data_IF_684563867877
#
_entry.id   IF_684563867877
#
_cell.length_a   1.000
_cell.length_b   1.000
_cell.length_c   1.000
_cell.angle_alpha   90.00
_cell.angle_beta   90.00
_cell.angle_gamma   90.00
#
_symmetry.space_group_name_H-M   'P 1'
#
loop_
_entity.id
_entity.type
_entity.pdbx_description
1 polymer ?
#
# COMPACT_ATOMS: atom_id res chain seq x y z
N UNK A 1 85.70 44.31 65.61
CA UNK A 1 84.51 43.76 65.03
C UNK A 1 83.19 43.93 64.58
N UNK A 2 83.44 45.37 64.75
CA UNK A 2 81.95 46.39 64.32
C UNK A 2 81.84 46.82 62.66
N UNK A 3 83.10 46.98 62.19
CA UNK A 3 83.42 47.69 61.14
C UNK A 3 83.09 46.19 59.51
N UNK A 4 83.68 45.62 60.21
CA UNK A 4 83.38 43.61 59.02
C UNK A 4 81.78 43.93 59.22
N UNK A 5 80.87 43.79 60.21
CA UNK A 5 79.83 43.42 60.52
C UNK A 5 79.04 44.47 59.66
N UNK A 6 79.28 45.71 59.67
CA UNK A 6 78.84 46.66 58.54
C UNK A 6 78.47 46.57 57.48
N UNK A 7 79.98 46.08 56.75
CA UNK A 7 80.59 45.86 55.11
C UNK A 7 79.44 44.41 55.24
N UNK A 8 79.39 43.50 55.83
CA UNK A 8 78.56 42.12 55.45
C UNK A 8 77.65 42.45 55.39
N UNK A 9 76.77 43.74 56.39
CA UNK A 9 75.38 43.89 56.12
C UNK A 9 74.99 44.32 55.13
N UNK A 10 76.10 45.67 54.77
CA UNK A 10 75.51 46.54 53.82
C UNK A 10 75.85 45.32 52.01
N UNK A 11 76.18 44.45 51.97
CA UNK A 11 76.61 43.73 51.39
C UNK A 11 75.07 42.62 51.13
N UNK A 12 74.87 42.12 52.21
CA UNK A 12 73.34 41.66 52.17
C UNK A 12 72.68 41.75 52.03
N UNK A 13 72.09 43.27 52.52
CA UNK A 13 71.03 44.47 51.80
C UNK A 13 71.19 44.44 50.22
N UNK A 14 72.26 45.26 49.59
CA UNK A 14 72.48 44.64 48.45
C UNK A 14 72.16 43.90 47.58
N UNK A 15 72.78 42.69 47.65
CA UNK A 15 71.95 41.43 47.65
C UNK A 15 70.95 41.23 47.58
N UNK A 16 69.81 41.60 48.69
CA UNK A 16 68.59 41.23 48.83
C UNK A 16 67.37 42.30 47.27
N UNK A 17 68.40 43.93 47.50
CA UNK A 17 67.88 44.36 46.70
C UNK A 17 67.93 44.22 45.19
N UNK A 18 69.13 44.02 44.72
CA UNK A 18 69.21 43.18 43.51
C UNK A 18 68.46 41.87 43.05
N UNK A 19 68.46 41.04 44.11
CA UNK A 19 67.08 40.28 43.70
C UNK A 19 65.51 40.17 43.80
N UNK A 20 65.52 40.84 44.97
CA UNK A 20 64.42 41.66 44.91
C UNK A 20 63.44 42.80 43.36
N UNK A 21 64.69 43.16 42.83
CA UNK A 21 64.33 44.10 41.50
C UNK A 21 64.51 42.84 40.52
N UNK A 22 65.60 41.49 40.53
CA UNK A 22 65.46 40.94 39.64
C UNK A 22 64.04 39.73 39.68
N UNK A 23 63.57 39.88 40.82
CA UNK A 23 62.15 39.08 40.64
C UNK A 23 61.19 39.73 40.04
N UNK A 24 61.43 41.12 40.23
CA UNK A 24 60.28 42.42 39.93
C UNK A 24 59.88 41.99 38.43
N UNK A 25 61.26 42.54 37.98
CA UNK A 25 61.43 42.14 36.55
C UNK A 25 60.88 40.98 36.20
N UNK A 26 61.32 39.53 36.36
CA UNK A 26 60.64 38.23 36.38
C UNK A 26 59.37 38.32 36.32
N UNK A 27 58.73 39.08 37.37
CA UNK A 27 56.93 38.89 37.01
C UNK A 27 56.55 39.90 36.05
N UNK A 28 57.28 40.78 35.82
CA UNK A 28 56.39 42.10 34.91
C UNK A 28 56.91 41.17 33.67
N UNK A 29 57.73 40.61 32.92
CA UNK A 29 57.81 39.54 32.14
C UNK A 29 56.82 38.65 31.81
N UNK A 30 56.68 37.67 33.00
CA UNK A 30 55.28 36.79 33.32
C UNK A 30 54.18 37.55 32.89
N UNK A 31 54.05 38.29 33.47
CA UNK A 31 52.50 39.03 33.40
C UNK A 31 52.26 39.79 32.06
N UNK A 32 53.42 40.17 30.79
CA UNK A 32 53.37 40.50 29.75
C UNK A 32 53.15 39.43 28.63
N UNK A 33 53.86 38.19 29.06
CA UNK A 33 53.59 37.28 28.30
C UNK A 33 51.81 36.38 28.28
N UNK A 34 51.83 36.64 29.73
CA UNK A 34 50.34 36.26 30.17
C UNK A 34 49.34 37.27 29.01
N UNK A 35 49.50 38.17 29.39
CA UNK A 35 48.55 39.70 28.54
C UNK A 35 48.41 39.01 27.37
N UNK A 36 49.76 38.53 26.49
CA UNK A 36 49.98 38.55 25.26
C UNK A 36 49.01 37.27 24.64
N UNK A 37 49.33 35.74 25.53
CA UNK A 37 48.45 35.13 25.38
C UNK A 37 47.19 35.09 25.41
N UNK A 38 47.14 35.92 26.19
CA UNK A 38 45.44 36.07 26.58
C UNK A 38 44.57 36.48 24.89
N UNK A 39 45.10 37.51 24.81
CA UNK A 39 44.73 38.54 23.79
C UNK A 39 45.21 37.75 22.44
N UNK A 40 45.67 36.73 22.13
CA UNK A 40 46.01 35.95 20.65
C UNK A 40 45.33 34.80 21.00
N UNK A 41 44.49 34.21 22.21
CA UNK A 41 43.02 33.81 22.72
C UNK A 41 42.22 34.22 21.90
N UNK A 42 41.84 35.48 22.94
CA UNK A 42 40.97 36.72 22.54
C UNK A 42 40.80 36.53 21.00
N UNK A 43 41.45 36.88 20.36
CA UNK A 43 41.73 37.44 18.66
C UNK A 43 41.25 35.96 18.09
N UNK A 44 41.89 35.22 18.34
CA UNK A 44 41.24 33.51 17.44
C UNK A 44 39.90 33.78 18.04
N UNK A 45 39.39 33.44 19.58
CA UNK A 45 37.67 33.31 19.42
C UNK A 45 36.66 34.10 18.87
N UNK A 46 37.47 35.23 18.64
CA UNK A 46 36.45 36.58 18.31
C UNK A 46 36.44 36.14 16.16
N UNK A 47 37.83 35.72 15.92
CA UNK A 47 37.92 35.05 14.50
C UNK A 47 36.41 34.29 14.15
N UNK A 48 36.87 32.89 15.34
CA UNK A 48 35.73 31.69 14.89
C UNK A 48 34.31 32.83 15.18
N UNK A 49 34.40 33.71 16.16
CA UNK A 49 33.21 33.93 16.44
C UNK A 49 32.21 34.48 15.43
N UNK A 50 33.01 34.96 14.53
CA UNK A 50 32.88 36.10 13.31
C UNK A 50 32.50 35.20 12.56
N UNK A 51 33.47 33.80 11.81
CA UNK A 51 32.88 32.96 10.77
C UNK A 51 31.67 32.21 11.43
N UNK A 52 31.53 31.91 12.54
CA UNK A 52 29.86 31.14 13.06
C UNK A 52 28.77 31.68 12.51
N UNK A 53 29.23 33.52 12.92
CA UNK A 53 27.98 34.79 12.26
C UNK A 53 27.77 35.11 11.19
N UNK A 54 29.14 34.67 10.03
CA UNK A 54 29.06 34.52 8.75
C UNK A 54 27.87 33.58 8.59
N UNK A 55 28.43 32.22 9.08
CA UNK A 55 27.81 31.03 8.44
C UNK A 55 26.49 30.95 8.93
N UNK A 56 26.33 30.80 10.08
CA UNK A 56 24.52 31.72 11.08
C UNK A 56 23.68 32.27 9.85
N UNK A 57 24.52 33.83 9.32
CA UNK A 57 23.85 34.89 8.96
C UNK A 57 23.22 34.47 7.34
N UNK A 58 24.37 33.35 6.79
CA UNK A 58 24.20 32.36 5.42
C UNK A 58 23.15 31.57 5.63
N UNK A 59 22.94 31.08 6.68
CA UNK A 59 21.75 29.34 7.02
C UNK A 59 20.48 30.31 7.02
N UNK A 60 20.87 31.31 7.50
CA UNK A 60 19.58 32.00 7.92
C UNK A 60 18.89 32.78 6.92
N UNK A 61 20.09 33.39 5.86
CA UNK A 61 19.19 33.74 4.36
C UNK A 61 18.79 33.01 3.78
N UNK A 62 19.18 31.59 3.89
CA UNK A 62 19.06 30.62 2.95
C UNK A 62 17.91 29.83 3.54
N UNK A 63 17.41 30.43 4.59
CA UNK A 63 16.14 29.78 5.74
C UNK A 63 15.09 30.51 4.88
N UNK A 64 15.41 31.94 5.21
CA UNK A 64 14.63 33.14 4.41
C UNK A 64 14.18 32.67 3.02
N UNK A 65 15.13 32.48 2.22
CA UNK A 65 14.96 32.88 0.40
C UNK A 65 14.11 31.61 0.11
N UNK A 66 14.78 30.30 0.71
CA UNK A 66 14.15 28.96 0.38
C UNK A 66 13.19 28.18 0.93
N UNK A 67 12.96 28.20 2.29
CA UNK A 67 12.19 27.20 2.82
C UNK A 67 10.73 27.94 3.69
N UNK A 68 11.09 29.27 3.58
CA UNK A 68 9.60 30.01 3.57
C UNK A 68 9.16 30.18 2.77
N UNK A 69 9.22 30.62 1.62
CA UNK A 69 8.59 30.10 0.11
C UNK A 69 8.04 29.05 -0.47
N UNK A 70 9.28 28.30 0.20
CA UNK A 70 8.39 26.54 0.30
C UNK A 70 7.16 25.97 0.51
N UNK A 71 7.50 26.77 2.04
CA UNK A 71 6.56 26.34 3.09
C UNK A 71 5.03 27.17 2.35
N UNK A 72 5.14 28.28 2.33
CA UNK A 72 4.09 29.20 2.04
C UNK A 72 2.92 28.62 0.42
N UNK A 73 4.13 28.19 -0.44
CA UNK A 73 3.54 27.65 -1.72
C UNK A 73 3.11 26.10 -1.54
N UNK A 74 3.47 25.13 -0.38
CA UNK A 74 3.33 24.10 -0.03
C UNK A 74 1.36 24.27 0.70
N UNK A 75 1.97 25.25 1.78
CA UNK A 75 0.48 25.74 2.46
C UNK A 75 -0.74 26.25 1.63
N UNK A 76 -0.89 26.83 0.39
CA UNK A 76 -1.51 26.65 -0.51
C UNK A 76 -2.08 25.44 -1.20
N UNK A 77 -1.12 25.06 -1.67
CA UNK A 77 -1.43 23.76 -2.49
C UNK A 77 -2.23 23.09 -1.64
N UNK A 78 -2.00 22.48 -0.33
CA UNK A 78 -2.84 21.72 0.69
C UNK A 78 -4.05 22.43 0.99
N UNK A 79 -4.18 23.93 1.33
CA UNK A 79 -5.38 24.71 0.83
C UNK A 79 -6.26 24.07 -0.03
N UNK A 80 -5.37 24.26 -1.52
CA UNK A 80 -6.17 23.92 -2.32
C UNK A 80 -6.36 22.52 -2.72
N UNK A 81 -5.81 21.97 -2.56
CA UNK A 81 -6.37 20.31 -2.12
C UNK A 81 -7.95 20.16 -0.75
N UNK A 82 -7.69 20.47 0.45
CA UNK A 82 -8.72 20.59 1.39
C UNK A 82 -9.96 21.70 0.27
N UNK A 83 -9.88 22.48 0.09
CA UNK A 83 -11.13 22.60 -0.75
C UNK A 83 -11.78 22.02 -2.01
N UNK A 84 -10.65 21.47 -2.56
CA UNK A 84 -11.49 20.13 -3.42
C UNK A 84 -11.67 19.28 -3.09
N UNK A 85 -11.20 18.42 -2.09
CA UNK A 85 -12.05 17.33 -0.88
C UNK A 85 -13.21 17.80 0.04
N UNK A 86 -13.58 19.44 0.32
CA UNK A 86 -14.74 19.91 0.65
C UNK A 86 -15.48 19.99 -0.42
N UNK A 87 -15.28 19.85 -1.69
CA UNK A 87 -16.34 20.31 -2.80
C UNK A 87 -16.69 18.84 -3.31
N UNK A 88 -15.79 17.73 -3.20
CA UNK A 88 -16.39 16.26 -3.25
C UNK A 88 -17.36 15.87 -1.82
N UNK A 89 -16.89 16.26 -0.82
CA UNK A 89 -17.39 15.71 0.03
C UNK A 89 -19.01 16.22 0.06
N UNK A 90 -19.01 17.70 -0.17
CA UNK A 90 -20.14 17.88 -0.66
C UNK A 90 -21.46 17.44 -1.39
N UNK A 91 -20.80 16.83 -2.28
CA UNK A 91 -20.95 16.49 -3.69
C UNK A 91 -21.64 14.88 -3.38
N UNK A 92 -20.71 14.33 -2.55
CA UNK A 92 -21.27 12.90 -1.60
C UNK A 92 -22.42 12.99 -0.79
N UNK A 93 -22.70 14.41 -0.09
CA UNK A 93 -23.72 14.62 0.74
C UNK A 93 -25.01 15.13 -0.02
N UNK A 94 -24.90 15.55 -1.21
CA UNK A 94 -26.24 16.00 -2.09
C UNK A 94 -26.42 14.11 -2.82
N UNK A 95 -25.68 13.48 -3.35
CA UNK A 95 -25.83 12.15 -3.63
C UNK A 95 -26.56 11.21 -2.74
N UNK A 96 -26.34 11.18 -1.31
CA UNK A 96 -26.83 10.67 -0.41
C UNK A 96 -28.31 11.04 0.08
N UNK A 97 -28.69 12.39 -0.10
CA UNK A 97 -29.95 13.08 0.27
C UNK A 97 -31.07 12.44 -0.87
N UNK A 98 -30.02 12.39 -2.21
CA UNK A 98 -30.96 11.99 -3.07
C UNK A 98 -31.16 10.51 -3.28
N UNK A 99 -30.30 9.68 -2.48
CA UNK A 99 -30.51 8.17 -2.37
C UNK A 99 -31.55 8.00 -1.46
N UNK A 100 -31.46 8.68 -0.36
CA UNK A 100 -32.34 8.71 0.81
C UNK A 100 -33.93 8.93 0.59
N UNK A 101 -33.90 9.99 -0.22
CA UNK A 101 -35.31 10.28 -1.01
C UNK A 101 -36.07 9.02 -1.81
N UNK A 102 -35.47 8.79 -2.70
CA UNK A 102 -35.55 7.43 -3.53
C UNK A 102 -35.85 6.12 -2.60
N UNK A 103 -34.88 5.72 -1.61
CA UNK A 103 -35.69 5.15 -0.34
C UNK A 103 -36.73 5.05 0.23
N UNK A 104 -36.91 6.33 0.64
CA UNK A 104 -38.76 6.70 1.13
C UNK A 104 -39.44 6.18 0.15
N UNK A 105 -39.27 7.11 -1.54
CA UNK A 105 -40.31 6.27 -2.17
C UNK A 105 -40.45 5.22 -2.25
N UNK A 106 -39.75 4.25 -2.48
CA UNK A 106 -38.95 2.89 -2.54
C UNK A 106 -40.43 2.01 -1.42
N UNK A 107 -40.32 2.83 -0.11
CA UNK A 107 -40.57 2.30 0.53
C UNK A 107 -42.00 2.77 1.17
N UNK A 108 -42.63 4.46 0.62
CA UNK A 108 -44.50 4.24 0.74
C UNK A 108 -45.04 3.87 -0.80
N UNK A 109 -43.91 3.42 -1.85
CA UNK A 109 -44.61 2.41 -2.83
C UNK A 109 -45.29 0.93 -2.37
N UNK A 110 -43.96 -0.08 -1.37
CA UNK A 110 -43.90 -1.15 -0.82
C UNK A 110 -45.21 -1.00 0.34
N UNK A 111 -45.55 0.11 1.10
CA UNK A 111 -46.82 0.55 2.30
C UNK A 111 -47.84 0.35 1.10
N UNK A 112 -48.03 1.05 -0.22
CA UNK A 112 -49.00 1.05 -1.46
C UNK A 112 -49.40 -0.05 -1.56
N UNK A 113 -48.69 -0.94 -1.68
CA UNK A 113 -49.05 -2.00 -2.58
C UNK A 113 -49.40 -3.02 -1.50
N UNK A 114 -48.89 -2.98 -0.10
CA UNK A 114 -49.24 -3.75 0.87
C UNK A 114 -50.64 -3.65 1.02
N UNK A 115 -50.99 -2.34 1.19
CA UNK A 115 -52.54 -1.91 1.15
C UNK A 115 -53.40 -2.31 0.17
N UNK A 116 -52.86 -2.29 -0.90
CA UNK A 116 -53.88 -2.94 -2.05
C UNK A 116 -53.57 -4.32 -2.19
N UNK A 117 -53.20 -5.03 -1.81
CA UNK A 117 -53.04 -6.50 -1.26
C UNK A 117 -54.22 -6.44 -0.47
N UNK A 118 -53.89 -6.08 -0.05
CA UNK A 118 -54.94 -6.04 1.46
C UNK A 118 -56.48 -5.80 0.61
N UNK A 119 -56.19 -4.66 0.59
CA UNK A 119 -57.98 -4.47 -0.37
C UNK A 119 -58.53 -5.42 -1.03
N UNK A 120 -57.07 -6.30 -2.30
CA UNK A 120 -58.02 -7.51 -2.66
C UNK A 120 -58.21 -8.55 -2.50
N UNK A 121 -57.61 -9.25 -1.16
CA UNK A 121 -57.67 -10.08 -0.60
C UNK A 121 -59.08 -9.56 0.16
N UNK A 122 -60.11 -8.46 0.81
CA UNK A 122 -61.22 -8.50 1.14
C UNK A 122 -62.32 -8.25 -0.06
N UNK A 123 -61.41 -8.05 -1.10
CA UNK A 123 -62.54 -8.64 -2.39
C UNK A 123 -62.59 -9.41 -2.84
N UNK A 124 -61.71 -10.44 -2.78
CA UNK A 124 -62.04 -11.76 -2.50
C UNK A 124 -62.28 -12.89 -1.94
N UNK A 125 -62.36 -11.95 -0.34
CA UNK A 125 -63.50 -12.41 0.36
C UNK A 125 -64.99 -12.21 0.43
N UNK A 126 -65.04 -11.06 -0.20
CA UNK A 126 -66.36 -10.82 -0.52
C UNK A 126 -66.99 -11.71 -1.65
N UNK A 127 -66.16 -12.13 -3.04
CA UNK A 127 -66.52 -12.59 -4.16
C UNK A 127 -66.73 -14.04 -3.30
N UNK A 128 -66.20 -14.84 -2.65
CA UNK A 128 -66.28 -16.19 -2.04
C UNK A 128 -67.36 -15.85 -1.26
N UNK A 129 -67.78 -15.31 -0.69
CA UNK A 129 -69.12 -15.11 -0.01
C UNK A 129 -70.16 -15.01 -0.79
N UNK A 130 -70.15 -14.21 -1.60
CA UNK A 130 -71.57 -14.14 -2.82
C UNK A 130 -71.46 -15.67 -3.61
N UNK A 131 -70.18 -15.85 -3.97
CA UNK A 131 -70.24 -17.70 -4.27
C UNK A 131 -70.91 -18.92 -3.72
N UNK A 132 -70.58 -18.49 -2.44
CA UNK A 132 -71.14 -19.21 -1.47
C UNK A 132 -72.76 -18.93 -1.19
N UNK A 133 -73.10 -17.96 -1.59
CA UNK A 133 -74.76 -18.28 -1.50
C UNK A 133 -75.57 -18.03 -3.29
N UNK A 134 -74.69 -17.74 -3.99
CA UNK A 134 -74.91 -18.34 -5.45
C UNK A 134 -75.35 -19.56 -5.92
N UNK A 135 -76.36 -20.31 -5.45
CA UNK A 135 -76.18 -21.74 -6.27
C UNK A 135 -76.90 -21.55 -7.18
N UNK A 136 -76.37 -22.05 -8.42
CA UNK A 136 -76.90 -22.18 -10.05
C UNK A 136 -75.17 -23.00 -10.51
N UNK A 137 -75.74 -23.53 -11.56
CA UNK A 137 -75.08 -24.92 -11.73
C UNK A 137 -73.50 -23.78 -12.85
N UNK A 138 -72.63 -24.09 -12.46
CA UNK A 138 -71.27 -23.82 -13.26
C UNK A 138 -70.47 -24.67 -13.44
N UNK A 139 -70.23 -25.59 -14.34
CA UNK A 139 -69.72 -26.58 -15.18
C UNK A 139 -68.00 -26.14 -15.59
N UNK A 140 -68.74 -24.59 -16.37
CA UNK A 140 -67.10 -24.27 -17.34
C UNK A 140 -66.58 -22.90 -16.28
N UNK A 141 -67.63 -22.65 -15.45
CA UNK A 141 -66.67 -21.46 -14.59
C UNK A 141 -66.07 -21.83 -13.72
N UNK A 142 -66.40 -22.93 -12.87
CA UNK A 142 -65.38 -23.61 -11.90
C UNK A 142 -63.56 -24.10 -12.66
N UNK A 143 -63.98 -24.70 -13.76
CA UNK A 143 -62.60 -24.77 -14.96
C UNK A 143 -62.02 -23.44 -14.95
N UNK A 144 -62.24 -22.68 -15.12
CA UNK A 144 -61.78 -21.19 -15.54
C UNK A 144 -61.47 -20.82 -14.07
N UNK A 145 -61.75 -20.92 -12.84
CA UNK A 145 -61.47 -20.63 -11.59
C UNK A 145 -60.50 -21.30 -11.20
N UNK A 146 -60.29 -22.47 -11.79
CA UNK A 146 -59.46 -23.41 -11.00
C UNK A 146 -58.34 -23.10 -11.78
N UNK A 147 -58.31 -23.02 -13.19
CA UNK A 147 -57.02 -22.32 -14.26
C UNK A 147 -56.42 -21.02 -13.13
N UNK A 148 -57.09 -19.96 -12.81
CA UNK A 148 -56.81 -18.78 -12.43
C UNK A 148 -56.27 -19.02 -10.77
N UNK A 149 -56.34 -19.73 -10.21
CA UNK A 149 -56.32 -20.38 -9.04
C UNK A 149 -54.50 -21.04 -9.43
N UNK A 150 -54.70 -21.73 -10.41
CA UNK A 150 -53.08 -22.37 -10.59
C UNK A 150 -52.38 -21.33 -10.74
N UNK A 151 -52.69 -19.81 -11.70
CA UNK A 151 -51.67 -19.12 -12.03
C UNK A 151 -51.59 -18.10 -10.72
N UNK A 152 -52.62 -18.20 -9.86
CA UNK A 152 -52.09 -16.87 -8.84
C UNK A 152 -51.55 -17.65 -7.53
N UNK A 153 -51.51 -18.96 -7.68
CA UNK A 153 -50.38 -20.19 -7.10
C UNK A 153 -49.05 -19.82 -7.16
N UNK A 154 -48.93 -20.38 -8.93
CA UNK A 154 -47.52 -19.79 -8.91
C UNK A 154 -47.07 -18.18 -9.47
N UNK A 155 -48.20 -17.44 -9.26
CA UNK A 155 -47.61 -15.94 -9.10
C UNK A 155 -47.07 -15.59 -7.49
N UNK A 156 -47.86 -16.29 -6.23
CA UNK A 156 -47.61 -16.56 -5.18
C UNK A 156 -45.84 -17.16 -4.84
N UNK A 157 -45.75 -18.49 -5.23
CA UNK A 157 -44.30 -19.07 -5.07
C UNK A 157 -43.24 -17.42 -5.73
N UNK A 158 -43.64 -17.56 -6.76
CA UNK A 158 -42.44 -16.20 -7.29
C UNK A 158 -42.24 -15.14 -6.73
N UNK A 159 -43.30 -14.75 -5.82
CA UNK A 159 -43.51 -13.27 -5.01
C UNK A 159 -42.78 -13.77 -3.84
N UNK A 160 -43.33 -15.42 -3.28
CA UNK A 160 -42.04 -15.75 -2.33
C UNK A 160 -40.71 -16.31 -2.71
N UNK A 161 -40.06 -16.23 -3.61
CA UNK A 161 -39.01 -15.98 -3.92
C UNK A 161 -38.24 -14.61 -4.48
N UNK A 162 -38.86 -13.68 -5.04
CA UNK A 162 -38.50 -12.71 -5.02
C UNK A 162 -38.38 -12.06 -3.50
N UNK A 163 -39.17 -11.96 -2.38
CA UNK A 163 -39.05 -11.75 -1.37
C UNK A 163 -38.04 -12.59 -0.46
N UNK A 164 -37.65 -13.37 -0.73
CA UNK A 164 -36.03 -14.20 -0.36
C UNK A 164 -34.98 -13.34 -0.53
N UNK A 165 -35.19 -13.20 -1.56
CA UNK A 165 -33.99 -12.27 -2.58
C UNK A 165 -33.26 -11.14 -2.10
N UNK A 166 -34.70 -10.64 -2.07
CA UNK A 166 -35.23 -9.05 -1.38
C UNK A 166 -34.33 -9.15 -0.06
N UNK A 167 -34.37 -10.09 0.75
CA UNK A 167 -33.86 -10.33 2.42
C UNK A 167 -32.67 -10.60 2.28
N UNK A 168 -32.31 -11.50 1.32
CA UNK A 168 -30.36 -11.77 1.18
C UNK A 168 -29.62 -10.54 0.41
N UNK A 169 -30.25 -9.94 -0.05
CA UNK A 169 -29.82 -8.47 -0.68
C UNK A 169 -29.47 -7.65 0.64
N UNK A 170 -30.76 -7.96 1.59
CA UNK A 170 -30.90 -6.70 2.52
C UNK A 170 -29.73 -7.33 3.79
N UNK A 171 -29.50 -8.24 4.21
CA UNK A 171 -28.83 -9.04 4.91
C UNK A 171 -27.04 -8.95 4.30
N UNK A 172 -26.87 -8.98 2.59
CA UNK A 172 -25.71 -8.57 2.27
C UNK A 172 -25.38 -6.91 2.36
N UNK A 173 -25.93 -5.95 2.27
CA UNK A 173 -26.12 -4.70 1.88
C UNK A 173 -25.70 -4.40 3.80
N UNK A 174 -26.43 -4.98 4.65
CA UNK A 174 -26.26 -4.62 6.29
C UNK A 174 -24.58 -5.06 6.42
N UNK A 175 -24.62 -6.40 5.94
CA UNK A 175 -23.09 -6.76 6.39
C UNK A 175 -22.33 -5.58 5.57
N UNK A 176 -22.05 -5.37 4.39
CA UNK A 176 -21.52 -4.48 3.91
C UNK A 176 -21.03 -3.15 4.69
N UNK A 177 -22.18 -2.48 5.38
CA UNK A 177 -22.78 -1.31 6.28
C UNK A 177 -22.16 -1.44 7.29
N UNK A 178 -22.05 -2.53 8.09
CA UNK A 178 -21.59 -3.22 8.83
C UNK A 178 -19.78 -2.79 9.10
N UNK A 179 -18.85 -3.27 7.96
CA UNK A 179 -17.95 -3.48 7.23
C UNK A 179 -17.69 -1.97 7.13
N UNK A 180 -18.04 -1.08 6.59
CA UNK A 180 -17.99 0.41 6.41
C UNK A 180 -17.74 1.03 7.60
N UNK A 181 -18.87 1.05 8.42
CA UNK A 181 -18.92 1.38 9.59
C UNK A 181 -17.49 1.29 11.06
N UNK A 182 -17.62 -0.22 10.93
CA UNK A 182 -16.31 -0.51 11.41
C UNK A 182 -14.68 0.07 10.94
N UNK A 183 -14.82 0.40 9.48
CA UNK A 183 -13.33 0.90 8.51
C UNK A 183 -13.56 2.21 9.32
N UNK A 184 -14.41 2.78 9.32
CA UNK A 184 -14.51 4.24 9.29
C UNK A 184 -13.78 4.26 10.64
N UNK A 185 -14.71 3.79 11.45
CA UNK A 185 -14.68 3.66 13.60
C UNK A 185 -13.08 3.93 13.54
N UNK A 186 -12.66 2.80 13.02
CA UNK A 186 -11.36 2.54 12.97
C UNK A 186 -10.37 3.43 12.14
N UNK A 187 -10.39 4.00 11.25
CA UNK A 187 -9.94 4.86 10.50
C UNK A 187 -9.74 6.46 11.26
N UNK A 188 -11.06 6.74 11.98
CA UNK A 188 -11.71 7.79 12.71
C UNK A 188 -10.50 7.93 14.03
N UNK A 189 -10.79 6.54 14.75
CA UNK A 189 -10.01 6.58 16.09
C UNK A 189 -8.44 6.99 15.98
N UNK A 190 -8.23 6.45 14.59
CA UNK A 190 -6.64 5.96 14.10
C UNK A 190 -5.85 7.39 13.80
N UNK A 191 -6.80 8.23 13.42
CA UNK A 191 -6.36 9.24 13.06
C UNK A 191 -6.28 10.79 14.45
N UNK A 192 -7.83 10.57 15.06
CA UNK A 192 -7.43 11.36 16.28
C UNK A 192 -6.19 10.63 17.24
N UNK A 193 -6.21 9.46 17.27
CA UNK A 193 -4.65 9.05 18.07
C UNK A 193 -2.96 9.48 17.27
N UNK A 194 -3.16 10.13 15.92
CA UNK A 194 -2.01 9.85 15.43
C UNK A 194 -1.99 11.51 15.38
N UNK A 195 -3.66 12.53 15.29
CA UNK A 195 -3.21 13.95 16.06
C UNK A 195 -3.07 13.85 17.51
N UNK A 196 -3.08 13.22 18.39
CA UNK A 196 -2.79 13.53 19.79
C UNK A 196 -1.89 13.29 20.17
N UNK A 197 -1.50 11.85 19.45
CA UNK A 197 0.24 11.92 19.72
C UNK A 197 1.79 12.45 19.14
N UNK A 198 1.19 12.74 18.14
CA UNK A 198 2.04 13.66 16.75
C UNK A 198 2.81 12.49 15.94
N UNK A 199 2.91 11.21 16.11
CA UNK A 199 3.50 10.17 15.34
C UNK A 199 3.38 9.94 14.04
N UNK A 200 4.07 10.10 13.45
CA UNK A 200 3.29 9.37 12.04
C UNK A 200 2.58 8.48 11.93
N UNK A 201 1.79 8.19 11.02
CA UNK A 201 0.63 7.02 10.72
C UNK A 201 1.67 5.67 11.19
N UNK A 202 1.21 4.75 11.25
CA UNK A 202 1.39 3.02 11.45
C UNK A 202 1.06 2.70 10.19
N UNK A 203 2.45 2.77 9.10
CA UNK A 203 2.17 2.61 7.96
C UNK A 203 1.61 0.95 7.75
N UNK A 204 1.34 -0.11 8.92
CA UNK A 204 0.54 -1.16 8.75
C UNK A 204 -0.73 -1.29 8.60
N UNK A 205 -1.60 -0.25 9.10
CA UNK A 205 -3.00 -0.46 9.29
C UNK A 205 -4.02 -0.09 7.73
N UNK A 206 -3.27 1.27 7.42
CA UNK A 206 -3.56 1.66 5.63
C UNK A 206 -3.75 0.96 4.94
N UNK A 207 -4.74 0.65 3.87
CA UNK A 207 -4.23 -0.15 2.35
C UNK A 207 -3.56 0.79 1.85
N UNK A 208 -2.39 0.15 1.45
CA UNK A 208 -0.92 0.61 0.56
C UNK A 208 -1.14 0.39 -0.37
N UNK A 209 -1.63 -1.09 -1.27
CA UNK A 209 -1.61 -1.65 -2.00
C UNK A 209 -2.75 -2.51 -2.42
N UNK A 210 -2.81 -2.84 -3.73
CA UNK A 210 -3.98 -3.47 -4.10
C UNK A 210 -3.40 -4.81 -4.86
N UNK A 211 -3.89 -5.68 -4.84
CA UNK A 211 -3.32 -7.41 -5.17
C UNK A 211 -4.51 -8.27 -5.45
N UNK A 212 -4.06 -9.03 -6.54
CA UNK A 212 -5.50 -9.64 -7.78
C UNK A 212 -4.86 -11.33 -7.76
N UNK A 213 -5.37 -12.05 -7.68
CA UNK A 213 -5.21 -13.68 -7.96
C UNK A 213 -6.40 -14.21 -8.74
N UNK A 214 -6.43 -14.41 -10.06
CA UNK A 214 -7.03 -15.67 -10.56
C UNK A 214 -6.51 -16.42 -11.26
N UNK A 215 -7.03 -17.73 -11.14
CA UNK A 215 -6.40 -18.95 -12.37
C UNK A 215 -7.33 -19.83 -13.36
N UNK A 216 -6.91 -20.44 -14.54
CA UNK A 216 -8.27 -21.10 -14.93
C UNK A 216 -7.91 -22.68 -14.81
N UNK A 217 -7.60 -22.67 -13.74
CA UNK A 217 -7.40 -24.08 -13.41
C UNK A 217 -8.12 -23.88 -11.87
N UNK A 218 -9.11 -25.41 -11.61
CA UNK A 218 -9.56 -25.48 -10.30
C UNK A 218 -8.63 -25.69 -9.12
N UNK A 219 -8.16 -26.83 -9.76
CA UNK A 219 -7.11 -27.42 -8.81
C UNK A 219 -6.06 -26.91 -8.31
N UNK A 220 -5.69 -25.58 -9.10
CA UNK A 220 -4.59 -25.08 -8.74
C UNK A 220 -5.12 -23.72 -7.75
N UNK A 221 -6.05 -23.75 -7.62
CA UNK A 221 -6.75 -22.35 -7.05
C UNK A 221 -6.28 -22.35 -5.36
N UNK A 222 -6.54 -23.31 -4.85
CA UNK A 222 -6.10 -23.49 -3.43
C UNK A 222 -4.99 -23.13 -3.17
N UNK A 223 -4.23 -23.58 -4.05
CA UNK A 223 -2.55 -24.01 -3.92
C UNK A 223 -2.30 -22.61 -4.32
N UNK A 224 -2.31 -22.23 -5.19
CA UNK A 224 -2.02 -20.70 -5.97
C UNK A 224 -2.25 -19.48 -4.71
N UNK A 225 -3.59 -19.39 -4.10
CA UNK A 225 -4.23 -18.82 -2.69
C UNK A 225 -3.24 -18.92 -1.84
N UNK A 226 -2.45 -19.60 -1.41
CA UNK A 226 -1.43 -20.27 -0.43
C UNK A 226 -0.16 -19.74 -0.61
N UNK A 227 0.25 -19.51 -1.79
CA UNK A 227 1.41 -19.62 -2.36
C UNK A 227 1.61 -17.90 -2.62
N UNK A 228 0.50 -17.39 -2.91
CA UNK A 228 0.16 -15.83 -3.09
C UNK A 228 0.50 -15.29 -1.61
N UNK A 229 -0.84 -15.74 -0.41
CA UNK A 229 -0.51 -14.93 0.48
C UNK A 229 0.95 -15.29 1.53
N UNK A 230 1.63 -16.16 1.33
CA UNK A 230 2.67 -16.60 1.62
C UNK A 230 3.76 -15.57 0.69
N UNK A 231 3.54 -14.89 -0.37
CA UNK A 231 4.48 -14.49 -1.38
C UNK A 231 4.20 -12.97 -0.52
N UNK A 232 2.70 -12.46 -0.04
CA UNK A 232 2.74 -11.45 0.51
C UNK A 232 3.10 -11.22 1.63
N UNK A 233 3.01 -12.38 2.95
CA UNK A 233 3.75 -12.26 3.91
C UNK A 233 5.52 -11.64 4.11
N UNK A 234 5.97 -12.96 3.14
CA UNK A 234 7.33 -12.64 3.20
C UNK A 234 7.50 -10.80 2.93
N UNK A 235 6.64 -10.07 1.71
CA UNK A 235 6.87 -9.22 1.25
C UNK A 235 6.57 -8.41 2.30
N UNK A 236 6.46 -8.38 3.39
CA UNK A 236 5.92 -7.67 4.78
C UNK A 236 4.96 -7.02 4.52
N UNK A 237 3.63 -7.35 3.34
CA UNK A 237 2.34 -6.93 3.32
C UNK A 237 1.49 -8.06 3.77
N UNK A 238 0.48 -7.00 4.48
CA UNK A 238 -0.10 -8.00 5.43
C UNK A 238 -1.62 -7.61 4.35
N UNK A 239 -2.51 -8.70 4.24
CA UNK A 239 -4.05 -8.87 3.71
C UNK A 239 -5.01 -8.43 4.80
N UNK A 240 -5.15 -7.09 4.70
CA UNK A 240 -6.52 -6.52 5.22
C UNK A 240 -7.76 -7.20 5.10
N UNK A 241 -8.44 -6.88 4.02
CA UNK A 241 -9.56 -7.39 3.49
C UNK A 241 -9.11 -8.08 2.14
N UNK A 242 -10.49 -9.42 1.38
CA UNK A 242 -10.22 -9.76 0.36
C UNK A 242 -11.37 -9.84 -0.36
N UNK A 243 -12.19 -9.64 -1.73
CA UNK A 243 -12.98 -9.58 -1.84
C UNK A 243 -13.00 -10.70 -3.40
N UNK A 244 -14.21 -11.44 -3.20
CA UNK A 244 -14.30 -12.39 -4.31
C UNK A 244 -15.31 -11.57 -5.29
N UNK A 245 -14.61 -11.59 -6.36
CA UNK A 245 -15.46 -11.35 -8.37
C UNK A 245 -15.62 -12.42 -8.93
N UNK A 246 -16.63 -13.02 -8.56
CA UNK A 246 -17.63 -14.13 -9.71
C UNK A 246 -18.57 -13.24 -10.85
N UNK A 247 -18.25 -13.68 -11.43
CA UNK A 247 -19.79 -13.77 -12.94
C UNK A 247 -20.72 -14.66 -11.86
N UNK A 248 -21.39 -14.30 -11.32
CA UNK A 248 -22.54 -15.02 -10.59
C UNK A 248 -22.13 -15.86 -9.34
N UNK A 249 -22.43 -15.73 -8.28
CA UNK A 249 -22.30 -16.63 -7.48
C UNK A 249 -23.22 -18.17 -7.77
N UNK A 250 -22.89 -18.83 -7.38
CA UNK A 250 -23.50 -20.63 -7.64
C UNK A 250 -23.50 -21.05 -8.75
N UNK A 251 -22.22 -21.20 -9.54
CA UNK A 251 -21.98 -22.25 -10.63
C UNK A 251 -20.76 -23.23 -9.55
N UNK A 252 -21.12 -23.94 -9.17
CA UNK A 252 -20.16 -24.79 -8.66
C UNK A 252 -19.04 -25.34 -9.67
N UNK A 253 -17.68 -24.85 -9.49
CA UNK A 253 -16.60 -25.39 -10.55
C UNK A 253 -15.91 -24.20 -11.06
N UNK A 254 -16.58 -22.91 -11.33
CA UNK A 254 -16.13 -21.99 -11.46
C UNK A 254 -14.97 -20.99 -10.84
N UNK A 255 -13.98 -20.90 -11.09
CA UNK A 255 -12.80 -20.47 -10.61
C UNK A 255 -13.04 -18.85 -10.40
N UNK A 256 -13.32 -18.55 -8.35
CA UNK A 256 -13.59 -17.61 -8.11
C UNK A 256 -12.03 -16.15 -8.42
N UNK A 257 -12.16 -14.84 -9.21
CA UNK A 257 -11.42 -14.09 -8.57
C UNK A 257 -11.22 -13.27 -7.35
N UNK A 258 -9.92 -13.49 -6.87
CA UNK A 258 -9.40 -12.95 -5.70
C UNK A 258 -8.89 -11.38 -5.48
N UNK A 259 -9.62 -10.63 -5.06
CA UNK A 259 -9.29 -9.14 -5.09
C UNK A 259 -8.66 -9.21 -3.74
N UNK A 260 -7.27 -8.84 -3.43
CA UNK A 260 -6.84 -8.36 -2.25
C UNK A 260 -6.62 -6.91 -2.17
N UNK A 261 -6.73 -6.67 -0.58
CA UNK A 261 -5.92 -5.23 -0.28
C UNK A 261 -5.20 -5.63 1.05
N UNK A 262 -3.69 -4.66 0.55
CA UNK A 262 -3.01 -4.98 1.04
C UNK A 262 -2.48 -4.08 2.29
N UNK A 263 -1.84 -3.88 3.16
CA UNK A 263 -1.76 -2.99 3.97
C UNK A 263 0.16 -3.25 4.58
N UNK A 264 0.79 -2.22 4.82
CA UNK A 264 2.34 -2.47 4.77
C UNK A 264 3.41 -1.26 4.65
N UNK A 265 3.77 -1.68 3.70
CA UNK A 265 4.83 -1.05 2.82
C UNK A 265 4.44 -0.17 2.20
N UNK A 266 4.80 1.37 1.82
CA UNK A 266 4.25 2.13 0.42
C UNK A 266 4.77 1.24 -0.91
N UNK A 267 4.27 1.53 -2.12
CA UNK A 267 4.33 1.12 -3.29
C UNK A 267 5.65 1.55 -3.98
N UNK A 268 5.83 2.79 -3.45
CA UNK A 268 6.94 2.60 -4.24
C UNK A 268 8.78 1.85 -3.65
N UNK A 269 7.96 1.33 -2.37
CA UNK A 269 9.24 0.61 -1.93
C UNK A 269 8.88 -0.77 -2.37
N UNK A 270 8.04 -1.26 -2.08
CA UNK A 270 7.94 -2.57 -3.22
C UNK A 270 8.36 -2.73 -4.41
N UNK A 271 8.36 -1.53 -5.30
CA UNK A 271 8.57 -1.75 -6.67
C UNK A 271 10.21 -2.09 -6.73
N UNK A 272 10.87 -1.31 -5.81
CA UNK A 272 12.58 -1.71 -5.78
C UNK A 272 12.74 -3.06 -5.20
N UNK A 273 12.02 -3.26 -4.14
CA UNK A 273 12.20 -4.94 -3.96
C UNK A 273 11.71 -6.07 -4.78
N UNK A 274 10.73 -5.70 -5.34
CA UNK A 274 10.14 -6.83 -6.18
C UNK A 274 10.95 -6.98 -8.08
N UNK A 275 11.08 -5.33 -8.05
CA UNK A 275 12.57 -5.21 -9.05
C UNK A 275 13.62 -6.16 -8.99
N UNK A 276 14.26 -6.48 -7.34
CA UNK A 276 15.86 -6.84 -6.54
C UNK A 276 15.49 -8.13 -7.05
N UNK A 277 14.10 -8.89 -6.33
CA UNK A 277 13.55 -10.06 -6.43
C UNK A 277 13.48 -10.69 -8.07
N UNK A 278 13.50 -10.22 -8.60
CA UNK A 278 12.75 -10.54 -10.63
C UNK A 278 14.94 -10.39 -11.05
N UNK A 279 15.65 -9.17 -10.38
CA UNK A 279 16.73 -9.59 -10.91
C UNK A 279 17.26 -11.03 -10.56
N UNK A 280 17.43 -11.19 -9.41
CA UNK A 280 17.73 -12.30 -8.59
C UNK A 280 17.45 -13.71 -8.96
N UNK A 281 15.83 -13.84 -9.38
CA UNK A 281 15.28 -14.70 -10.61
C UNK A 281 16.05 -14.67 -11.82
N UNK A 282 15.61 -13.93 -11.95
CA UNK A 282 16.62 -13.78 -13.90
C UNK A 282 18.02 -14.48 -13.03
N UNK A 283 18.88 -13.92 -12.36
CA UNK A 283 19.83 -14.47 -12.28
C UNK A 283 20.10 -15.85 -12.82
N UNK A 284 19.32 -16.92 -12.34
CA UNK A 284 19.08 -18.07 -12.05
C UNK A 284 19.00 -18.51 -13.58
N UNK A 285 18.74 -17.73 -15.00
CA UNK A 285 18.76 -18.34 -15.61
C UNK A 285 20.20 -18.75 -16.58
N UNK A 286 19.97 -20.18 -16.70
CA UNK A 286 21.46 -20.67 -17.64
C UNK A 286 21.47 -19.74 -18.94
N UNK A 287 22.90 -19.01 -18.86
CA UNK A 287 23.02 -18.59 -20.17
C UNK A 287 23.37 -19.33 -21.36
N UNK A 288 21.99 -19.04 -21.94
CA UNK A 288 22.13 -20.22 -23.87
C UNK A 288 22.57 -18.65 -24.02
N UNK A 289 23.60 -18.87 -24.36
CA UNK A 289 24.87 -17.84 -25.25
C UNK A 289 25.84 -18.16 -25.55
N UNK A 290 26.82 -19.10 -25.77
CA UNK A 290 28.23 -19.31 -26.17
C UNK A 290 28.23 -20.81 -26.74
N UNK A 291 27.84 -21.30 -27.47
CA UNK A 291 27.91 -22.45 -28.50
C UNK A 291 27.92 -21.38 -30.24
N UNK A 292 28.99 -20.00 -29.92
CA UNK A 292 29.42 -20.07 -31.29
C UNK A 292 30.31 -19.01 -31.14
N UNK A 293 31.47 -19.45 -30.40
CA UNK A 293 32.80 -19.14 -30.45
C UNK A 293 33.77 -18.53 -31.48
N UNK A 294 32.93 -16.83 -32.10
CA UNK A 294 33.88 -16.43 -32.95
C UNK A 294 35.35 -15.52 -32.05
N UNK A 295 36.72 -15.77 -32.62
CA UNK A 295 37.66 -15.63 -31.29
C UNK A 295 38.00 -13.89 -31.69
N UNK A 296 37.62 -13.05 -30.78
CA UNK A 296 38.01 -11.61 -30.94
C UNK A 296 37.25 -10.98 -30.35
N UNK A 297 36.33 -10.73 -29.99
CA UNK A 297 34.79 -10.26 -29.13
C UNK A 297 34.93 -10.20 -27.56
N UNK A 298 35.75 -9.19 -27.05
CA UNK A 298 35.47 -9.41 -25.22
C UNK A 298 34.36 -9.16 -24.83
N UNK A 299 33.71 -10.20 -24.32
CA UNK A 299 32.60 -10.41 -23.19
C UNK A 299 32.39 -9.20 -22.59
N UNK A 300 31.48 -8.31 -22.32
CA UNK A 300 31.41 -7.78 -21.51
C UNK A 300 30.92 -8.53 -20.60
N UNK A 301 31.58 -8.41 -19.28
CA UNK A 301 30.86 -9.42 -18.02
C UNK A 301 30.47 -8.52 -17.16
N UNK A 302 28.47 -8.85 -17.24
CA UNK A 302 27.54 -8.72 -16.05
C UNK A 302 28.08 -8.99 -15.12
N UNK A 303 27.34 -8.58 -14.25
CA UNK A 303 28.11 -8.99 -12.83
C UNK A 303 27.42 -9.77 -12.20
N UNK A 304 27.51 -11.46 -12.95
CA UNK A 304 27.09 -12.49 -12.54
C UNK A 304 28.62 -12.55 -10.92
N UNK A 305 26.99 -13.06 -9.74
CA UNK A 305 27.69 -13.30 -8.50
C UNK A 305 28.72 -14.79 -8.88
N UNK A 306 29.93 -14.13 -8.57
CA UNK A 306 31.44 -15.62 -8.77
C UNK A 306 30.73 -16.34 -7.74
N UNK A 307 30.36 -17.29 -7.71
CA UNK A 307 29.95 -18.33 -6.18
C UNK A 307 31.59 -18.55 -6.39
N UNK A 308 32.51 -18.22 -5.63
CA UNK A 308 33.38 -18.88 -5.16
C UNK A 308 32.77 -20.82 -4.75
N UNK A 309 33.62 -21.86 -5.77
CA UNK A 309 33.18 -23.14 -5.25
C UNK A 309 32.83 -23.39 -4.19
N UNK A 310 31.89 -23.89 -3.89
CA UNK A 310 32.29 -24.18 -2.31
C UNK A 310 32.55 -25.82 -1.77
N UNK A 311 33.37 -25.65 -0.78
CA UNK A 311 34.20 -26.82 -0.58
C UNK A 311 32.71 -27.74 0.01
N UNK A 312 33.18 -29.12 -0.49
CA UNK A 312 32.54 -30.00 0.03
C UNK A 312 32.07 -30.12 1.02
N UNK A 313 30.79 -29.97 1.94
CA UNK A 313 30.01 -30.16 2.93
C UNK A 313 29.92 -29.09 3.53
N UNK A 314 29.78 -27.74 2.96
CA UNK A 314 28.84 -26.54 2.98
C UNK A 314 27.84 -26.32 2.59
N UNK A 315 26.50 -26.02 3.15
CA UNK A 315 25.51 -26.52 2.89
C UNK A 315 24.95 -24.78 2.22
N UNK A 316 24.42 -24.94 0.73
CA UNK A 316 23.94 -23.76 0.31
C UNK A 316 23.26 -22.76 1.02
N UNK A 317 23.89 -21.70 0.64
CA UNK A 317 23.61 -20.60 1.12
C UNK A 317 21.82 -20.01 1.01
N UNK A 318 20.85 -20.49 2.17
CA UNK A 318 19.68 -20.59 1.53
C UNK A 318 19.25 -19.09 1.09
N UNK A 319 18.31 -19.27 0.19
CA UNK A 319 17.81 -17.93 -0.81
C UNK A 319 16.82 -16.95 0.22
N UNK A 320 17.29 -15.43 0.28
CA UNK A 320 16.31 -15.35 1.80
C UNK A 320 14.58 -15.57 1.13
N UNK A 321 13.81 -15.33 2.48
CA UNK A 321 12.55 -15.80 2.77
C UNK A 321 11.59 -15.54 1.50
N UNK A 322 11.69 -14.02 1.12
CA UNK A 322 11.18 -13.57 0.17
C UNK A 322 11.28 -13.68 -1.22
N UNK A 323 12.32 -14.20 -1.79
CA UNK A 323 12.80 -14.60 -2.98
C UNK A 323 12.41 -16.06 -2.50
N UNK A 324 12.86 -16.79 -1.97
CA UNK A 324 12.38 -18.60 -1.97
C UNK A 324 10.56 -18.50 -2.20
N UNK A 325 9.70 -17.48 -1.44
CA UNK A 325 8.49 -17.69 -1.97
C UNK A 325 8.15 -16.75 -3.02
N UNK A 326 8.47 -15.92 -3.52
CA UNK A 326 8.42 -15.56 -4.96
C UNK A 326 8.17 -16.07 -6.00
N UNK A 327 9.50 -17.31 -6.05
CA UNK A 327 9.85 -18.25 -6.85
C UNK A 327 9.28 -19.32 -6.98
N UNK A 328 8.51 -19.63 -5.31
CA UNK A 328 7.51 -20.47 -5.23
C UNK A 328 6.45 -19.95 -5.88
N UNK A 329 5.94 -19.03 -5.67
CA UNK A 329 4.69 -18.61 -6.52
C UNK A 329 4.70 -18.73 -7.81
N UNK A 330 5.81 -18.16 -8.44
CA UNK A 330 6.19 -18.07 -10.22
C UNK A 330 5.91 -19.55 -10.43
N UNK A 331 6.43 -20.67 -9.77
CA UNK A 331 6.51 -21.93 -10.00
C UNK A 331 5.19 -22.49 -10.46
N UNK A 332 4.62 -22.20 -9.63
CA UNK A 332 2.68 -22.98 -9.06
C UNK A 332 2.47 -21.87 -10.00
N UNK A 333 2.18 -21.00 -10.46
CA UNK A 333 1.82 -19.77 -11.70
C UNK A 333 2.42 -20.60 -12.57
N UNK A 334 3.71 -20.92 -12.89
CA UNK A 334 4.05 -22.08 -14.25
C UNK A 334 3.36 -22.97 -14.70
N UNK A 335 2.79 -24.05 -13.92
CA UNK A 335 1.91 -25.16 -13.54
C UNK A 335 0.20 -24.56 -14.43
N UNK A 336 0.11 -23.67 -14.19
CA UNK A 336 -1.15 -23.54 -14.55
C UNK A 336 -1.39 -23.19 -16.11
N UNK A 337 -2.46 -23.31 -16.94
CA UNK A 337 -2.33 -23.53 -17.93
C UNK A 337 -3.34 -21.87 -18.39
N UNK A 338 -3.83 -20.89 -17.44
CA UNK A 338 -3.68 -19.66 -17.41
C UNK A 338 -3.79 -18.88 -16.19
N UNK A 339 -3.53 -17.43 -16.03
CA UNK A 339 -2.88 -17.24 -14.01
C UNK A 339 -2.94 -15.83 -14.28
N UNK A 340 -3.17 -15.13 -13.63
CA UNK A 340 -2.71 -13.55 -13.30
C UNK A 340 -2.71 -13.31 -11.69
N UNK A 341 -1.63 -13.12 -11.52
CA UNK A 341 -1.43 -12.72 -10.20
C UNK A 341 -0.42 -10.96 -9.71
N UNK A 342 -1.15 -10.40 -9.15
CA UNK A 342 -0.41 -8.96 -8.72
C UNK A 342 -0.24 -8.77 -7.46
N UNK A 343 0.69 -8.43 -6.61
CA UNK A 343 0.94 -7.50 -5.26
C UNK A 343 1.33 -6.62 -5.75
N UNK A 344 0.20 -5.56 -5.36
CA UNK A 344 1.12 -4.12 -5.65
C UNK A 344 1.15 -4.07 -6.96
N UNK A 345 2.53 -3.28 -6.82
CA UNK A 345 3.21 -2.94 -8.25
C UNK A 345 3.81 -4.47 -9.01
N UNK A 346 4.25 -5.65 -8.46
CA UNK A 346 4.43 -6.95 -9.06
C UNK A 346 3.48 -7.30 -9.88
N UNK A 347 3.71 -7.36 -10.98
CA UNK A 347 2.20 -8.25 -12.08
C UNK A 347 3.10 -9.87 -12.64
N UNK A 348 2.49 -10.32 -12.24
CA UNK A 348 2.96 -12.08 -12.94
C UNK A 348 1.68 -12.57 -14.04
N UNK A 349 1.97 -12.72 -15.24
CA UNK A 349 1.40 -13.35 -15.97
C UNK A 349 1.05 -14.72 -16.74
N UNK A 350 0.91 -15.77 -16.55
CA UNK A 350 0.86 -17.00 -17.56
C UNK A 350 -0.06 -16.96 -18.73
N UNK A 351 0.31 -17.71 -19.50
CA UNK A 351 -0.78 -18.02 -20.77
C UNK A 351 -0.13 -19.32 -20.94
N UNK A 352 -0.48 -20.19 -22.02
CA UNK A 352 0.09 -21.50 -22.23
C UNK A 352 1.69 -21.44 -22.76
N UNK A 353 1.97 -20.34 -23.64
CA UNK A 353 3.49 -20.30 -23.63
C UNK A 353 4.36 -19.30 -23.03
N UNK A 354 4.20 -18.61 -22.72
CA UNK A 354 4.60 -18.22 -21.86
C UNK A 354 4.74 -17.79 -19.88
N UNK A 355 5.48 -17.19 -19.33
CA UNK A 355 5.18 -16.27 -18.09
C UNK A 355 6.04 -15.01 -18.37
N UNK A 356 5.34 -13.94 -18.07
CA UNK A 356 5.57 -12.44 -17.81
C UNK A 356 5.90 -12.23 -16.65
N UNK A 357 6.71 -11.41 -16.17
CA UNK A 357 6.41 -10.44 -15.06
C UNK A 357 7.32 -9.16 -15.12
N UNK A 358 6.18 -8.18 -14.96
CA UNK A 358 6.50 -6.67 -14.88
C UNK A 358 6.73 -6.00 -13.78
N UNK A 359 7.17 -5.00 -13.16
CA UNK A 359 6.75 -4.21 -12.02
C UNK A 359 6.47 -2.53 -12.37
N UNK A 360 5.39 -2.70 -12.42
CA UNK A 360 4.54 -1.18 -12.55
C UNK A 360 4.14 -0.32 -11.71
N UNK A 361 4.47 0.99 -12.06
CA UNK A 361 4.51 2.30 -11.48
C UNK A 361 2.81 2.41 -11.33
N UNK A 362 2.85 3.01 -10.22
CA UNK A 362 1.40 4.01 -9.56
C UNK A 362 0.55 4.18 -11.04
N UNK A 363 0.96 5.10 -11.72
CA UNK A 363 -0.41 5.33 -12.51
C UNK A 363 -0.10 3.97 -14.09
N UNK A 364 0.66 3.19 -14.04
CA UNK A 364 0.71 2.04 -14.82
C UNK A 364 -0.34 0.90 -14.27
N UNK A 365 -0.49 0.75 -12.91
CA UNK A 365 -1.31 0.26 -11.77
C UNK A 365 -2.73 0.40 -12.00
N UNK A 366 -3.15 1.75 -11.96
CA UNK A 366 -4.25 2.71 -12.31
C UNK A 366 -5.21 1.87 -13.34
N UNK A 367 -3.95 2.29 -14.39
CA UNK A 367 -4.47 2.47 -16.12
C UNK A 367 -4.73 0.88 -15.70
N UNK A 368 -4.75 -0.13 -15.41
CA UNK A 368 -4.67 -1.34 -15.79
C UNK A 368 -5.84 -1.84 -14.48
N UNK A 369 -5.98 -1.29 -13.41
CA UNK A 369 -7.22 -1.34 -12.43
C UNK A 369 -8.32 -1.45 -13.16
N UNK A 370 -8.38 -0.26 -14.05
CA UNK A 370 -9.74 0.14 -14.74
C UNK A 370 -10.49 -0.65 -15.29
N UNK A 371 -9.76 -2.00 -15.88
CA UNK A 371 -9.99 -2.51 -17.11
C UNK A 371 -10.20 -4.39 -16.98
N UNK A 372 -11.24 -4.74 -16.90
CA UNK A 372 -11.77 -6.23 -16.72
C UNK A 372 -11.00 -7.09 -17.74
N UNK A 373 -9.93 -6.15 -18.38
CA UNK A 373 -8.86 -7.03 -19.16
C UNK A 373 -7.55 -7.78 -17.98
N UNK A 374 -7.79 -7.35 -17.25
CA UNK A 374 -6.88 -7.60 -15.67
C UNK A 374 -7.24 -9.07 -15.46
N UNK A 375 -8.19 -9.88 -15.84
CA UNK A 375 -8.66 -11.05 -16.06
C UNK A 375 -8.45 -12.31 -16.60
N UNK A 376 -7.82 -11.75 -17.78
CA UNK A 376 -7.36 -11.80 -19.24
C UNK A 376 -6.04 -12.45 -19.30
N UNK A 377 -5.39 -13.19 -18.72
CA UNK A 377 -4.02 -13.77 -19.16
C UNK A 377 -3.32 -13.10 -20.68
N UNK A 378 -4.36 -13.32 -21.94
CA UNK A 378 -3.87 -13.15 -22.95
C UNK A 378 -3.91 -11.68 -23.31
N UNK A 379 -4.54 -10.51 -22.96
CA UNK A 379 -4.51 -9.62 -22.79
C UNK A 379 -3.81 -8.01 -22.71
N UNK A 380 -3.77 -9.04 -20.77
CA UNK A 380 -2.75 -9.10 -20.00
C UNK A 380 -1.35 -8.88 -20.13
N UNK A 381 -0.99 -10.33 -21.24
CA UNK A 381 0.41 -10.14 -21.87
C UNK A 381 0.51 -9.37 -22.54
N UNK A 382 -0.33 -8.86 -23.74
CA UNK A 382 -0.09 -8.32 -24.94
C UNK A 382 -0.09 -7.05 -24.82
N UNK A 383 -0.65 -6.21 -22.97
CA UNK A 383 0.13 -5.07 -22.29
C UNK A 383 1.40 -4.93 -21.79
N UNK A 384 1.60 -6.12 -21.17
CA UNK A 384 2.84 -6.21 -20.21
C UNK A 384 4.15 -5.90 -21.89
N UNK A 385 3.72 -6.76 -23.12
CA UNK A 385 4.68 -6.47 -24.10
C UNK A 385 5.26 -4.87 -24.89
N UNK A 386 4.30 -4.30 -24.12
CA UNK A 386 4.04 -2.80 -24.70
C UNK A 386 4.90 -2.06 -23.41
N UNK A 387 5.22 -2.38 -22.41
CA UNK A 387 6.07 -2.22 -21.21
C UNK A 387 7.59 -1.60 -21.42
N UNK A 388 8.29 -1.01 -20.91
CA UNK A 388 9.38 -0.83 -21.44
C UNK A 388 10.45 -1.94 -21.10
N UNK A 389 11.07 -2.20 -21.89
CA UNK A 389 12.11 -3.35 -21.51
C UNK A 389 13.06 -3.85 -20.51
N UNK A 390 12.57 -2.60 -19.61
CA UNK A 390 13.64 -2.64 -18.05
C UNK A 390 12.45 -2.55 -17.19
N UNK A 391 10.87 -2.91 -17.59
CA UNK A 391 10.13 -3.06 -16.67
C UNK A 391 9.69 -4.56 -17.11
N UNK A 392 10.44 -5.44 -17.83
CA UNK A 392 9.73 -6.61 -18.15
C UNK A 392 10.39 -7.79 -18.08
N UNK A 393 10.17 -8.65 -17.38
CA UNK A 393 10.77 -10.08 -17.33
C UNK A 393 10.13 -10.76 -17.94
N UNK A 394 10.73 -11.71 -18.81
CA UNK A 394 10.72 -13.12 -19.35
C UNK A 394 11.29 -14.21 -18.85
N UNK A 395 10.30 -14.89 -18.39
CA UNK A 395 10.63 -16.22 -16.97
C UNK A 395 10.25 -17.45 -17.52
N UNK A 396 9.89 -17.15 -19.46
CA UNK A 396 9.39 -18.91 -19.96
C UNK A 396 10.08 -20.01 -19.51
N UNK A 397 11.82 -19.47 -20.00
CA UNK A 397 12.75 -20.34 -20.04
C UNK A 397 13.01 -20.67 -18.66
N UNK A 398 12.99 -19.75 -17.79
CA UNK A 398 13.19 -20.23 -16.14
C UNK A 398 12.14 -20.92 -15.47
N UNK A 399 11.03 -21.05 -16.10
CA UNK A 399 9.83 -21.73 -15.74
C UNK A 399 9.83 -23.17 -15.98
N UNK A 400 10.56 -23.41 -16.90
CA UNK A 400 10.53 -25.08 -17.96
C UNK A 400 11.76 -26.03 -17.24
N UNK A 401 11.27 -26.62 -16.48
CA UNK A 401 12.20 -27.80 -15.80
C UNK A 401 13.46 -28.64 -16.85
#
# INVERSE_FOLDING_TARGET
MTTVVLVVLCFVVGALELYAGRQSRNQASAFSRRIEELNEQVTKQNNVLVTVGEQLTAELSRVKQDVLPALDTRLRQNTGQVEELAGLVHQADEFLRTQAGRLRDLEQQRITLAALRRKLTEVETSVRAVTRTGGGPPDGRVETALDRLADLERGGAEILELQRTLTRTLEDVEDVVAELLQFTEGELDDTVTAALTGRPRSHGEAVTATGRLWTRDEQLDDILGEMYERCVRSSRLNVRFRTAEGPNGDVPGATERRRYFLGGQAPEDLAGAFSALLISTGADLPTNGSTAAAPGAGARRGLARVEPGVPPGVEPTRPPEDEAALKALLRTLSESSGAVAQIGPLMAVRTRDELLCAVLTAGQSLELESDEVFWDPVAATLRLRRLPSHQLWDLTDWATP
#
